data_IF_741565063452
#
_entry.id   IF_741565063452
#
_cell.length_a   1.000
_cell.length_b   1.000
_cell.length_c   1.000
_cell.angle_alpha   90.00
_cell.angle_beta   90.00
_cell.angle_gamma   90.00
#
_symmetry.space_group_name_H-M   'P 1'
#
loop_
_entity.id
_entity.type
_entity.pdbx_description
1 polymer ?
#
# COMPACT_ATOMS: atom_id res chain seq x y z
N UNK A 1 11.75 -4.91 -4.19
CA UNK A 1 11.60 -3.42 -4.56
C UNK A 1 11.26 -2.99 -5.90
N UNK A 2 10.03 -2.48 -5.87
CA UNK A 2 10.09 -2.14 -7.62
C UNK A 2 10.20 -0.18 -7.69
N UNK A 3 10.35 0.13 -8.94
CA UNK A 3 10.89 1.02 -9.22
C UNK A 3 9.74 1.70 -10.40
N UNK A 4 9.19 2.80 -10.14
CA UNK A 4 9.14 3.42 -10.98
C UNK A 4 9.14 4.60 -11.67
N UNK A 5 8.70 5.98 -12.05
CA UNK A 5 9.27 7.27 -12.44
C UNK A 5 9.99 7.76 -11.20
N UNK A 6 9.30 8.22 -10.51
CA UNK A 6 10.03 8.96 -9.59
C UNK A 6 10.10 8.35 -7.64
N UNK A 7 9.35 6.75 -7.80
CA UNK A 7 9.29 6.34 -6.69
C UNK A 7 10.06 4.58 -6.26
N UNK A 8 10.58 4.64 -5.50
CA UNK A 8 10.98 3.06 -5.22
C UNK A 8 10.03 2.59 -4.16
N UNK A 9 9.69 1.43 -4.39
CA UNK A 9 8.44 0.71 -3.35
C UNK A 9 9.60 -0.25 -2.85
N UNK A 10 9.74 -0.04 -1.65
CA UNK A 10 10.20 -1.22 -0.97
C UNK A 10 9.56 -2.09 0.47
N UNK A 11 9.01 -3.32 -0.06
CA UNK A 11 8.26 -4.46 0.49
C UNK A 11 9.01 -4.14 2.49
N UNK A 12 8.21 -3.83 3.24
CA UNK A 12 8.84 -3.83 5.05
C UNK A 12 8.57 -5.53 5.07
N UNK A 13 9.79 -5.76 6.22
CA UNK A 13 9.66 -6.97 6.89
C UNK A 13 8.86 -6.68 8.24
N UNK A 14 8.49 -8.18 8.57
CA UNK A 14 7.33 -7.95 9.77
C UNK A 14 8.42 -7.37 10.85
N UNK A 15 9.22 -7.71 11.15
CA UNK A 15 10.80 -6.89 11.91
C UNK A 15 10.84 -5.58 12.18
N UNK A 16 11.03 -4.84 10.43
CA UNK A 16 10.62 -3.32 10.05
C UNK A 16 9.56 -3.14 10.81
N UNK A 17 8.05 -3.54 10.43
CA UNK A 17 6.66 -3.05 10.82
C UNK A 17 6.87 -3.06 12.13
N UNK A 18 7.16 -3.82 13.15
CA UNK A 18 7.03 -3.64 14.45
C UNK A 18 8.47 -2.25 14.56
N UNK A 19 9.30 -2.45 14.40
CA UNK A 19 10.60 -1.23 14.60
C UNK A 19 9.86 0.32 14.15
N UNK A 20 9.26 0.05 13.31
CA UNK A 20 8.48 1.33 12.75
C UNK A 20 7.20 1.77 13.85
N UNK A 21 6.60 0.85 14.13
CA UNK A 21 5.49 1.27 14.92
C UNK A 21 5.96 1.61 16.67
N UNK A 22 7.15 0.94 17.05
CA UNK A 22 8.02 1.46 17.70
C UNK A 22 8.85 2.72 18.02
N UNK A 23 9.30 3.14 16.90
CA UNK A 23 9.77 3.84 16.79
C UNK A 23 10.48 4.14 15.52
N UNK A 24 9.91 5.17 14.50
CA UNK A 24 9.96 5.59 13.63
C UNK A 24 11.49 6.17 13.28
N UNK A 25 11.74 6.73 13.32
CA UNK A 25 13.55 7.02 13.76
C UNK A 25 14.33 6.01 13.67
N UNK A 26 13.87 4.62 14.53
CA UNK A 26 14.63 3.51 14.56
C UNK A 26 14.89 2.86 13.03
N UNK A 27 13.56 3.20 12.40
CA UNK A 27 13.20 2.33 11.47
C UNK A 27 13.76 2.93 10.53
N UNK A 28 14.08 4.55 10.17
CA UNK A 28 14.46 5.55 9.19
C UNK A 28 16.07 5.41 9.35
N UNK A 29 16.85 5.44 10.69
CA UNK A 29 18.22 5.17 10.80
C UNK A 29 18.41 3.43 10.04
N UNK A 30 17.41 2.53 10.24
CA UNK A 30 17.84 0.68 9.90
C UNK A 30 17.54 0.82 8.10
N UNK A 31 16.85 1.73 8.16
CA UNK A 31 16.77 1.49 6.33
C UNK A 31 18.00 2.36 5.49
N UNK A 32 18.46 4.04 6.42
CA UNK A 32 19.06 5.09 5.77
C UNK A 32 18.72 5.83 4.71
N UNK A 33 17.43 6.13 5.23
CA UNK A 33 16.06 6.70 4.56
C UNK A 33 15.26 7.04 5.66
N UNK A 34 15.40 8.59 5.28
CA UNK A 34 14.68 9.44 5.97
C UNK A 34 13.15 9.41 5.83
N UNK A 35 12.01 9.04 6.77
CA UNK A 35 11.27 8.66 6.97
C UNK A 35 10.25 10.00 7.71
N UNK A 36 8.78 10.19 6.95
CA UNK A 36 8.07 11.14 7.65
C UNK A 36 7.21 10.44 9.19
N UNK A 37 7.53 11.70 10.15
CA UNK A 37 7.23 11.16 11.54
C UNK A 37 6.15 10.60 11.71
N UNK A 38 4.78 11.07 11.58
CA UNK A 38 3.61 9.89 11.45
C UNK A 38 3.41 9.08 10.82
N UNK A 39 3.68 8.79 9.57
CA UNK A 39 3.59 7.95 8.57
C UNK A 39 3.22 6.60 8.61
N UNK A 40 3.33 6.03 10.12
CA UNK A 40 2.69 4.66 11.01
C UNK A 40 2.44 4.87 11.71
N UNK A 41 1.08 6.03 12.34
CA UNK A 41 0.19 6.52 13.37
C UNK A 41 -0.91 6.47 12.49
N UNK A 42 -1.69 6.52 13.69
CA UNK A 42 -3.19 6.16 13.56
C UNK A 42 -3.28 4.75 13.10
N UNK A 43 -4.72 5.51 12.11
CA UNK A 43 -5.04 4.27 11.09
C UNK A 43 -3.79 3.03 10.50
N UNK A 44 -3.08 3.97 10.09
CA UNK A 44 -1.88 2.99 9.90
C UNK A 44 -1.63 2.13 10.66
N UNK A 45 -1.42 2.72 11.84
CA UNK A 45 -0.69 1.96 12.73
C UNK A 45 -1.38 0.63 13.20
N UNK A 46 -2.59 0.65 13.13
CA UNK A 46 -3.99 -0.10 13.51
C UNK A 46 -4.09 -1.68 12.48
N UNK A 47 -3.54 -1.24 11.10
CA UNK A 47 -3.42 -1.83 9.95
C UNK A 47 -2.11 -2.37 10.13
N UNK A 48 -0.89 -1.84 10.23
CA UNK A 48 0.20 -2.66 10.56
C UNK A 48 0.14 -3.29 11.79
N UNK A 49 -0.58 -3.22 12.78
CA UNK A 49 -1.16 -4.75 13.80
C UNK A 49 -1.78 -5.67 13.30
N UNK A 50 -2.57 -5.57 12.42
CA UNK A 50 -3.54 -6.63 12.00
C UNK A 50 -2.43 -7.28 10.68
N UNK A 51 -1.74 -6.49 9.95
CA UNK A 51 -0.58 -7.08 9.05
C UNK A 51 0.18 -8.09 9.55
N UNK A 52 0.71 -8.05 10.72
CA UNK A 52 1.88 -8.37 12.03
C UNK A 52 0.96 -10.04 12.01
N UNK A 53 0.26 -10.19 12.76
CA UNK A 53 -0.71 -11.07 13.21
C UNK A 53 -0.48 -11.98 11.73
N UNK A 54 -0.94 -11.09 10.46
CA UNK A 54 -1.32 -12.44 9.70
C UNK A 54 0.24 -12.81 9.03
N UNK A 55 1.02 -11.96 9.02
CA UNK A 55 2.46 -12.62 8.74
C UNK A 55 3.40 -13.17 9.41
N UNK A 56 3.22 -13.51 10.41
CA UNK A 56 3.50 -14.29 11.84
C UNK A 56 3.18 -15.52 11.63
N UNK A 57 2.10 -16.02 10.44
CA UNK A 57 1.66 -17.51 10.16
C UNK A 57 1.60 -18.11 8.56
N UNK A 58 2.30 -17.08 8.24
CA UNK A 58 2.43 -16.90 6.91
C UNK A 58 3.55 -17.78 6.06
N UNK A 59 4.64 -17.93 5.54
CA UNK A 59 5.55 -17.92 4.72
C UNK A 59 6.10 -17.19 4.38
N UNK A 60 7.32 -16.37 3.83
CA UNK A 60 8.12 -15.54 4.37
C UNK A 60 7.45 -14.98 2.83
N UNK A 61 7.79 -15.90 1.16
CA UNK A 61 7.21 -15.95 0.12
C UNK A 61 5.75 -15.15 -0.09
N UNK A 62 4.97 -15.13 1.09
CA UNK A 62 4.13 -14.30 0.74
C UNK A 62 3.75 -12.79 1.67
N UNK A 63 4.81 -12.59 2.13
CA UNK A 63 5.05 -11.34 3.16
C UNK A 63 4.56 -10.30 2.30
N UNK A 64 5.16 -10.33 0.72
CA UNK A 64 4.94 -8.97 0.04
C UNK A 64 3.89 -8.87 0.19
N UNK A 65 2.48 -9.43 -0.59
CA UNK A 65 1.51 -9.44 -0.29
C UNK A 65 0.95 -9.06 1.34
N UNK A 66 1.29 -9.18 2.39
CA UNK A 66 0.82 -9.02 3.21
C UNK A 66 0.96 -8.07 4.42
N UNK A 67 2.74 -6.98 3.80
CA UNK A 67 2.90 -5.86 4.25
C UNK A 67 2.62 -4.70 3.53
N UNK A 68 3.34 -3.88 3.99
CA UNK A 68 3.34 -2.47 3.71
C UNK A 68 4.57 -2.10 2.61
N UNK A 69 4.29 -1.71 1.40
CA UNK A 69 5.86 -1.08 0.84
C UNK A 69 6.05 0.30 0.92
N UNK A 70 6.82 0.75 1.27
CA UNK A 70 7.14 1.83 1.92
C UNK A 70 7.58 2.84 0.04
N UNK A 71 6.66 4.17 0.44
CA UNK A 71 6.77 5.08 -0.82
C UNK A 71 7.93 5.60 -0.68
N UNK A 72 9.19 5.81 -1.36
CA UNK A 72 10.35 6.45 -0.92
C UNK A 72 10.64 7.47 -2.79
N UNK A 73 10.25 8.74 -2.33
CA UNK A 73 10.95 9.48 -3.10
C UNK A 73 12.58 9.36 -3.81
N UNK A 74 12.61 9.18 -5.00
CA UNK A 74 13.84 8.89 -5.74
C UNK A 74 15.01 10.39 -5.63
N UNK A 75 14.10 11.20 -5.44
CA UNK A 75 15.04 12.49 -5.81
C UNK A 75 15.97 12.93 -4.90
N UNK A 76 14.20 13.53 -3.62
CA UNK A 76 14.75 13.80 -2.44
C UNK A 76 15.08 12.35 -0.99
N UNK A 77 15.14 10.96 -1.18
CA UNK A 77 15.09 9.79 -0.73
C UNK A 77 14.50 9.90 0.36
N UNK A 78 13.27 10.13 0.68
CA UNK A 78 12.73 10.80 1.73
C UNK A 78 11.19 9.53 1.07
N UNK A 79 10.85 9.08 2.26
CA UNK A 79 9.56 8.05 2.55
C UNK A 79 8.56 8.87 3.37
N UNK A 80 7.62 8.95 2.02
CA UNK A 80 6.05 9.78 2.71
C UNK A 80 5.02 9.06 2.30
N UNK A 81 4.38 7.62 1.91
CA UNK A 81 3.39 6.92 1.63
C UNK A 81 3.79 5.35 1.98
N UNK A 82 2.58 4.57 2.30
CA UNK A 82 2.51 3.23 2.48
C UNK A 82 1.57 2.78 1.55
N UNK A 83 2.33 1.67 1.12
CA UNK A 83 0.73 1.40 0.00
C UNK A 83 1.12 -0.55 0.27
N UNK A 84 0.35 -1.40 -0.03
CA UNK A 84 -0.33 -2.45 0.18
C UNK A 84 -1.26 -3.41 0.27
N UNK A 85 -1.13 -4.76 0.42
CA UNK A 85 -2.55 -5.58 0.12
C UNK A 85 -2.27 -5.70 1.52
N UNK A 86 -3.93 -6.33 1.85
CA UNK A 86 -3.91 -6.63 2.79
C UNK A 86 -4.44 -8.59 3.47
N UNK A 87 -3.36 -9.04 2.26
CA UNK A 87 -3.45 -10.41 2.23
C UNK A 87 -3.07 -10.55 1.08
N UNK A 88 -2.80 -12.40 0.92
CA UNK A 88 -2.14 -12.61 -0.48
C UNK A 88 -3.98 -13.03 -1.12
N UNK A 89 -3.83 -13.29 -2.85
CA UNK A 89 -4.86 -13.21 -3.63
C UNK A 89 -5.72 -14.73 -2.70
N UNK A 90 -6.86 -14.51 -3.19
CA UNK A 90 -7.76 -15.65 -2.63
C UNK A 90 -8.07 -16.43 -3.83
N UNK A 91 -9.00 -18.00 -3.35
CA UNK A 91 -9.29 -18.44 -4.52
C UNK A 91 -9.57 -18.69 -5.16
N UNK A 92 -10.48 -17.22 -5.89
CA UNK A 92 -10.92 -16.28 -6.71
C UNK A 92 -10.13 -15.18 -7.94
N UNK A 93 -8.52 -14.89 -7.33
CA UNK A 93 -7.65 -14.46 -7.68
C UNK A 93 -7.87 -13.15 -7.15
N UNK A 94 -8.39 -12.21 -6.28
CA UNK A 94 -8.98 -11.33 -5.80
C UNK A 94 -7.98 -11.26 -4.25
N UNK A 95 -7.83 -9.31 -4.35
CA UNK A 95 -6.99 -9.30 -3.14
C UNK A 95 -7.50 -7.67 -3.14
N UNK A 96 -7.56 -7.17 -1.78
CA UNK A 96 -7.55 -5.58 -1.48
C UNK A 96 -6.53 -5.10 -1.33
N UNK A 97 -6.29 -3.95 -2.17
CA UNK A 97 -5.39 -3.08 -1.67
C UNK A 97 -5.73 -1.91 -0.62
N UNK A 98 -4.89 -1.38 0.31
CA UNK A 98 -4.88 -0.11 0.81
C UNK A 98 -3.43 0.54 1.30
N UNK A 99 -3.77 2.09 0.88
CA UNK A 99 -2.90 2.99 0.92
C UNK A 99 -3.10 4.27 1.79
N UNK A 100 -2.04 5.08 1.66
CA UNK A 100 -1.52 6.54 2.38
C UNK A 100 -0.19 7.26 1.98
N UNK A 101 -0.49 8.34 1.57
CA UNK A 101 0.15 9.18 1.87
C UNK A 101 0.11 10.70 2.33
N UNK A 102 1.33 10.88 3.30
CA UNK A 102 1.36 12.34 3.89
C UNK A 102 0.46 13.46 3.43
N UNK A 103 0.19 13.95 3.92
CA UNK A 103 -0.75 15.14 3.68
C UNK A 103 -0.01 15.91 2.79
N UNK A 104 1.42 16.38 3.08
CA UNK A 104 2.05 17.37 2.57
C UNK A 104 2.47 16.92 0.87
N UNK A 105 2.53 15.96 0.69
CA UNK A 105 3.05 14.97 -0.40
C UNK A 105 0.99 14.95 -1.16
N UNK A 106 0.19 14.89 -0.73
CA UNK A 106 -1.13 14.88 -1.27
C UNK A 106 -1.29 15.57 -3.13
N UNK A 107 -2.13 15.48 -3.70
CA UNK A 107 -2.38 15.91 -5.45
C UNK A 107 -1.04 16.25 -6.03
N UNK A 108 0.26 15.81 -5.49
CA UNK A 108 1.18 15.49 -6.53
C UNK A 108 1.54 14.43 -7.53
N UNK A 109 -0.11 13.48 -7.33
CA UNK A 109 0.32 12.15 -8.19
C UNK A 109 1.12 11.26 -7.63
N UNK A 110 1.96 11.59 -6.54
CA UNK A 110 2.47 9.70 -5.62
C UNK A 110 2.13 8.92 -5.90
N UNK A 111 0.73 8.76 -4.99
CA UNK A 111 -0.07 7.46 -4.95
C UNK A 111 -0.74 7.26 -6.47
N UNK A 112 -0.82 7.72 -6.99
CA UNK A 112 -1.39 7.27 -8.29
C UNK A 112 -0.25 6.49 -9.01
N UNK A 113 1.07 6.87 -8.78
CA UNK A 113 2.03 6.03 -9.10
C UNK A 113 2.61 5.05 -8.27
N UNK A 114 2.37 5.23 -6.76
CA UNK A 114 2.41 4.01 -6.13
C UNK A 114 1.75 2.82 -6.26
N UNK A 115 0.11 3.40 -6.35
CA UNK A 115 -0.34 2.42 -6.75
C UNK A 115 -0.37 1.11 -7.83
N UNK A 116 -0.18 2.35 -9.20
CA UNK A 116 0.17 1.68 -10.45
C UNK A 116 1.31 0.48 -10.34
N UNK A 117 2.20 1.35 -9.82
CA UNK A 117 3.59 0.02 -9.87
C UNK A 117 3.10 -1.31 -8.60
N UNK A 118 2.39 -0.89 -7.89
CA UNK A 118 2.02 -2.16 -6.87
C UNK A 118 1.03 -3.24 -7.93
N UNK A 119 -0.10 -2.44 -8.70
CA UNK A 119 -1.29 -3.31 -9.72
C UNK A 119 0.14 -4.08 -10.36
N UNK A 120 1.10 -3.49 -10.97
CA UNK A 120 1.68 -4.19 -12.43
C UNK A 120 2.43 -5.09 -11.39
N UNK A 121 3.08 -5.16 -10.30
CA UNK A 121 3.93 -6.08 -9.51
C UNK A 121 2.38 -7.30 -9.26
N UNK A 122 1.32 -6.79 -8.98
CA UNK A 122 0.64 -7.74 -8.47
C UNK A 122 -0.21 -8.57 -9.79
N UNK A 123 -0.29 -8.17 -10.52
CA UNK A 123 -0.65 -8.79 -12.04
C UNK A 123 0.57 -9.71 -13.25
N UNK A 124 1.74 -8.92 -12.48
CA UNK A 124 2.49 -10.59 -12.71
C UNK A 124 2.99 -11.65 -12.20
N UNK A 125 2.06 -11.68 -11.40
CA UNK A 125 1.69 -12.79 -10.13
C UNK A 125 0.45 -13.82 -10.90
N UNK A 126 0.06 -14.91 -11.48
CA UNK A 126 -0.45 -15.87 -12.18
C UNK A 126 -2.17 -15.45 -11.67
N UNK A 127 -1.89 -16.16 -9.98
CA UNK A 127 -2.58 -15.96 -9.11
C UNK A 127 -3.56 -15.00 -8.56
N UNK A 128 -3.28 -13.40 -8.76
CA UNK A 128 -3.77 -12.18 -9.06
C UNK A 128 -4.96 -11.99 -10.39
N UNK A 129 -5.56 -12.17 -10.00
CA UNK A 129 -6.37 -11.89 -11.39
C UNK A 129 -7.36 -10.64 -11.51
N UNK A 130 -8.01 -10.24 -10.12
CA UNK A 130 -8.56 -8.71 -9.65
C UNK A 130 -7.66 -7.92 -8.25
N UNK A 131 -7.87 -7.02 -8.54
CA UNK A 131 -7.62 -5.88 -6.90
C UNK A 131 -8.87 -5.30 -6.68
N UNK A 132 -9.03 -5.15 -5.30
CA UNK A 132 -10.33 -4.50 -4.63
C UNK A 132 -9.95 -3.71 -3.99
N UNK A 133 -10.59 -2.42 -3.94
CA UNK A 133 -10.56 -1.38 -3.21
C UNK A 133 -11.55 -0.79 -2.30
N UNK A 134 -11.72 -0.20 -1.06
CA UNK A 134 -12.99 0.28 -0.47
C UNK A 134 -12.12 1.91 -0.37
N UNK A 135 -13.08 2.76 -0.36
CA UNK A 135 -13.70 3.84 -0.04
C UNK A 135 -13.95 4.75 0.23
N UNK A 136 -14.56 5.69 1.50
CA UNK A 136 -15.54 6.54 2.16
C UNK A 136 -15.91 7.58 0.57
N UNK A 137 -16.74 7.67 0.48
CA UNK A 137 -17.67 8.61 -0.79
C UNK A 137 -16.94 10.04 -0.58
N UNK A 138 -16.59 10.68 0.80
CA UNK A 138 -16.24 11.69 0.86
C UNK A 138 -14.70 11.65 0.70
N UNK A 139 -13.73 10.76 0.38
CA UNK A 139 -12.34 10.79 0.18
C UNK A 139 -12.20 10.68 -1.58
N UNK A 140 -12.72 12.08 -2.04
CA UNK A 140 -12.70 12.31 -3.33
C UNK A 140 -11.05 11.91 -3.87
N UNK A 141 -10.28 12.06 -2.84
CA UNK A 141 -8.42 11.81 -3.13
C UNK A 141 -8.34 10.58 -3.33
N UNK A 142 -8.53 9.50 -2.83
CA UNK A 142 -8.83 8.11 -2.85
C UNK A 142 -9.68 7.94 -4.32
N UNK A 143 -10.74 7.87 -4.52
CA UNK A 143 -11.52 7.83 -5.71
C UNK A 143 -10.72 8.72 -7.24
N UNK A 144 -9.94 9.23 -7.03
CA UNK A 144 -9.20 9.85 -8.40
C UNK A 144 -8.32 8.83 -8.39
N UNK A 145 -7.22 8.61 -7.59
CA UNK A 145 -6.62 7.45 -7.49
C UNK A 145 -6.76 6.35 -8.18
N UNK A 146 -7.37 5.68 -7.81
CA UNK A 146 -8.42 4.27 -8.41
C UNK A 146 -8.76 4.35 -9.23
N UNK A 147 -9.57 5.74 -10.04
CA UNK A 147 -10.01 6.24 -11.63
C UNK A 147 -9.03 5.78 -12.25
N UNK A 148 -7.87 6.85 -11.70
CA UNK A 148 -7.05 7.01 -12.51
C UNK A 148 -5.89 5.44 -12.90
N UNK A 149 -5.66 4.45 -11.69
CA UNK A 149 -5.54 3.24 -11.87
C UNK A 149 -6.41 2.50 -12.81
N UNK A 150 -7.39 2.60 -13.32
CA UNK A 150 -8.21 1.85 -14.07
C UNK A 150 -9.35 1.00 -13.23
N UNK A 151 -9.45 1.44 -11.88
CA UNK A 151 -10.43 0.72 -11.07
C UNK A 151 -11.81 1.56 -11.74
N UNK A 152 -12.79 0.09 -11.62
CA UNK A 152 -14.26 0.63 -11.61
C UNK A 152 -15.16 0.56 -10.45
N UNK A 153 -15.87 1.51 -10.02
CA UNK A 153 -17.19 1.34 -9.04
C UNK A 153 -17.93 0.18 -9.35
N UNK A 154 -17.58 -0.39 -8.53
CA UNK A 154 -19.03 -2.00 -8.55
C UNK A 154 -20.30 -2.37 -7.72
N UNK A 155 -19.94 -1.46 -6.16
CA UNK A 155 -21.05 -0.79 -5.29
C UNK A 155 -20.94 0.02 -4.91
N UNK A 156 -22.18 0.83 -4.47
CA UNK A 156 -21.89 2.01 -3.40
C UNK A 156 -23.06 1.59 -2.12
N UNK A 157 -22.94 0.35 -1.93
CA UNK A 157 -24.10 -0.05 -0.64
C UNK A 157 -23.70 0.15 0.25
N UNK A 158 -23.62 0.84 1.24
CA UNK A 158 -23.48 1.07 2.57
C UNK A 158 -22.72 2.22 2.44
N UNK A 159 -21.42 2.34 3.44
CA UNK A 159 -21.10 3.41 3.96
C UNK A 159 -19.98 3.46 3.27
N UNK A 160 -19.06 2.57 2.53
CA UNK A 160 -18.01 2.71 1.72
C UNK A 160 -18.42 1.87 0.27
N UNK A 161 -17.52 3.05 -0.69
CA UNK A 161 -17.65 2.77 -2.36
C UNK A 161 -16.86 1.33 -2.55
N UNK A 162 -17.13 -0.07 -3.14
CA UNK A 162 -15.84 -0.54 -3.64
C UNK A 162 -15.78 -0.26 -4.78
N UNK A 163 -14.55 -0.76 -5.27
CA UNK A 163 -13.14 -0.70 -6.99
C UNK A 163 -13.12 -1.88 -6.79
N UNK A 164 -12.97 -2.18 -8.37
CA UNK A 164 -11.98 -3.40 -8.52
C UNK A 164 -11.29 -2.93 -9.80
N UNK A 165 -10.40 -3.33 -10.22
CA UNK A 165 -9.65 -3.70 -11.60
C UNK A 165 -9.07 -5.05 -11.74
N UNK A 166 -9.97 -5.77 -12.94
CA UNK A 166 -9.26 -6.66 -13.10
C UNK A 166 -7.88 -7.03 -14.17
N UNK A 167 -7.19 -7.98 -14.25
CA UNK A 167 -6.14 -8.12 -15.23
C UNK A 167 -6.79 -7.95 -16.67
N UNK A 168 -5.97 -7.57 -17.07
CA UNK A 168 -6.58 -7.49 -18.53
C UNK A 168 -5.95 -8.65 -19.90
#
# INVERSE_FOLDING_TARGET
MLKSIRLNLIPLTAQQLETGLQSIKQLSMELNIPIIADLMSGVAAETITKKLAIMHDLPPELHPWCTYWLMVDICDNLAMGLVGFKGAPDADGSVEIGYGVNSIYQGRGYMTEGVGALLEWAFSHAECRQVTAFTLPANIASRKVLVKNGFREISSAGEEIQYRRTRD
#
